data_IF_649803814939
#
_entry.id   IF_649803814939
#
_cell.length_a   1.000
_cell.length_b   1.000
_cell.length_c   1.000
_cell.angle_alpha   90.00
_cell.angle_beta   90.00
_cell.angle_gamma   90.00
#
_symmetry.space_group_name_H-M   'P 1'
#
loop_
_entity.id
_entity.type
_entity.pdbx_description
1 polymer ?
#
# COMPACT_ATOMS: atom_id res chain seq x y z
N UNK A 1 -28.90 -10.07 -7.60
CA UNK A 1 -28.41 -9.24 -8.43
C UNK A 1 -29.60 -8.73 -9.83
N UNK A 2 -28.68 -7.72 -10.19
CA UNK A 2 -29.73 -6.68 -10.78
C UNK A 2 -28.71 -6.55 -12.16
N UNK A 3 -29.66 -5.95 -13.51
CA UNK A 3 -28.83 -5.60 -14.85
C UNK A 3 -28.00 -4.41 -14.35
N UNK A 4 -26.19 -4.66 -15.26
CA UNK A 4 -25.53 -2.79 -14.28
C UNK A 4 -25.92 -1.96 -15.73
N UNK A 5 -27.38 -2.00 -16.74
CA UNK A 5 -27.72 -1.09 -17.46
C UNK A 5 -29.05 -0.40 -17.20
N UNK A 6 -29.41 -0.63 -16.65
CA UNK A 6 -31.22 -0.09 -16.14
C UNK A 6 -31.70 -0.99 -15.03
N UNK A 7 -30.76 -1.23 -13.98
CA UNK A 7 -31.38 -2.07 -12.55
C UNK A 7 -32.22 -2.63 -12.51
N UNK A 8 -32.59 -3.25 -14.03
CA UNK A 8 -33.62 -4.20 -13.82
C UNK A 8 -33.19 -5.69 -13.17
N UNK A 9 -34.42 -6.32 -12.35
CA UNK A 9 -34.07 -7.51 -11.76
C UNK A 9 -34.40 -8.91 -12.90
N UNK A 10 -35.05 -8.54 -13.92
CA UNK A 10 -35.52 -9.71 -14.71
C UNK A 10 -34.33 -9.80 -15.85
N UNK A 11 -33.87 -11.18 -15.71
CA UNK A 11 -32.87 -11.46 -17.05
C UNK A 11 -32.36 -12.88 -16.73
N UNK A 12 -32.26 -13.71 -18.26
CA UNK A 12 -32.26 -14.79 -18.62
C UNK A 12 -30.92 -15.07 -18.82
N UNK A 13 -30.30 -16.50 -18.35
CA UNK A 13 -29.01 -17.11 -19.15
C UNK A 13 -28.77 -16.75 -20.49
N UNK A 14 -27.89 -16.18 -21.01
CA UNK A 14 -27.89 -16.01 -22.09
C UNK A 14 -26.63 -17.18 -22.68
N UNK A 15 -25.34 -17.77 -21.78
CA UNK A 15 -23.97 -18.20 -22.19
C UNK A 15 -23.89 -18.96 -20.72
N UNK A 16 -23.65 -20.32 -20.29
CA UNK A 16 -23.07 -20.75 -19.18
C UNK A 16 -21.68 -21.14 -19.65
N UNK A 17 -20.68 -20.90 -18.49
CA UNK A 17 -19.40 -20.98 -18.49
C UNK A 17 -18.52 -20.86 -19.96
N UNK A 18 -18.52 -19.61 -20.56
CA UNK A 18 -18.08 -19.07 -21.80
C UNK A 18 -16.66 -18.94 -21.31
N UNK A 19 -15.82 -18.40 -22.32
CA UNK A 19 -14.27 -18.53 -22.26
C UNK A 19 -13.63 -17.89 -20.77
N UNK A 20 -14.78 -16.87 -20.08
CA UNK A 20 -14.16 -16.37 -18.99
C UNK A 20 -14.42 -17.43 -17.46
N UNK A 21 -15.01 -18.56 -17.57
CA UNK A 21 -16.11 -19.74 -16.52
C UNK A 21 -16.60 -18.56 -16.01
N UNK A 22 -17.63 -18.26 -16.22
CA UNK A 22 -18.26 -17.25 -15.45
C UNK A 22 -20.10 -16.98 -16.59
N UNK A 23 -20.91 -17.05 -16.07
CA UNK A 23 -22.37 -17.26 -16.23
C UNK A 23 -22.70 -15.71 -17.07
N UNK A 24 -22.97 -15.87 -18.49
CA UNK A 24 -23.20 -14.18 -19.09
C UNK A 24 -25.19 -14.63 -18.82
N UNK A 25 -25.55 -13.61 -18.95
CA UNK A 25 -26.81 -13.10 -18.62
C UNK A 25 -26.75 -11.95 -19.19
N UNK A 26 -28.40 -11.79 -19.85
CA UNK A 26 -29.39 -11.46 -20.99
C UNK A 26 -30.22 -10.11 -19.89
N UNK A 27 -30.31 -9.21 -19.71
CA UNK A 27 -31.54 -8.23 -19.39
C UNK A 27 -32.46 -8.59 -19.93
N UNK A 28 -33.55 -8.72 -19.76
CA UNK A 28 -35.32 -8.64 -20.11
C UNK A 28 -35.38 -7.43 -20.98
N UNK A 29 -35.77 -6.27 -19.60
CA UNK A 29 -35.78 -4.84 -19.96
C UNK A 29 -34.96 -4.17 -21.22
N UNK A 30 -33.38 -3.84 -21.15
CA UNK A 30 -32.96 -3.21 -21.68
C UNK A 30 -31.88 -4.02 -22.50
N UNK A 31 -32.22 -5.39 -22.92
CA UNK A 31 -31.42 -6.35 -23.59
C UNK A 31 -29.60 -6.45 -23.64
N UNK A 32 -29.54 -5.63 -22.55
CA UNK A 32 -28.16 -5.76 -22.72
C UNK A 32 -27.48 -6.76 -21.55
N UNK A 33 -26.35 -7.01 -22.16
CA UNK A 33 -25.41 -8.20 -21.43
C UNK A 33 -24.48 -7.92 -20.41
N UNK A 34 -24.69 -8.85 -19.26
CA UNK A 34 -23.65 -8.93 -18.36
C UNK A 34 -23.40 -10.30 -17.28
N UNK A 35 -22.21 -10.12 -16.95
CA UNK A 35 -21.36 -11.16 -16.36
C UNK A 35 -22.34 -11.19 -14.65
N UNK A 36 -21.82 -12.65 -14.39
CA UNK A 36 -21.91 -12.46 -12.50
C UNK A 36 -21.37 -12.10 -11.90
N UNK A 37 -19.98 -12.03 -12.59
CA UNK A 37 -18.67 -11.50 -11.84
C UNK A 37 -18.61 -9.61 -11.80
N UNK A 38 -19.65 -9.39 -12.53
CA UNK A 38 -19.59 -7.82 -12.59
C UNK A 38 -19.08 -6.79 -11.72
N UNK A 39 -19.99 -7.60 -10.49
CA UNK A 39 -19.93 -6.99 -9.46
C UNK A 39 -19.05 -7.34 -7.89
N UNK A 40 -18.42 -8.10 -8.53
CA UNK A 40 -17.30 -8.85 -7.97
C UNK A 40 -15.93 -8.60 -7.88
N UNK A 41 -14.87 -8.68 -7.27
CA UNK A 41 -13.59 -8.02 -7.96
C UNK A 41 -12.64 -8.89 -8.14
N UNK A 42 -13.54 -9.69 -9.26
CA UNK A 42 -13.03 -10.59 -9.91
C UNK A 42 -13.36 -10.36 -11.63
N UNK A 43 -14.55 -9.27 -11.61
CA UNK A 43 -14.67 -8.29 -12.78
C UNK A 43 -13.72 -8.41 -13.83
N UNK A 44 -13.71 -8.52 -14.89
CA UNK A 44 -12.53 -8.08 -16.40
C UNK A 44 -12.06 -8.98 -16.54
N UNK A 45 -11.79 -9.78 -15.07
CA UNK A 45 -10.39 -10.64 -15.27
C UNK A 45 -10.85 -12.34 -16.00
N UNK A 46 -10.28 -13.11 -16.70
CA UNK A 46 -10.59 -14.26 -17.27
C UNK A 46 -10.02 -15.52 -16.83
N UNK A 47 -9.65 -15.18 -15.30
CA UNK A 47 -9.22 -16.76 -14.46
C UNK A 47 -10.27 -16.67 -13.78
N UNK A 48 -10.29 -18.18 -12.68
CA UNK A 48 -11.39 -18.79 -11.80
C UNK A 48 -10.71 -17.49 -10.46
N UNK A 49 -12.35 -17.35 -9.80
CA UNK A 49 -11.19 -16.65 -8.52
C UNK A 49 -10.25 -17.32 -7.30
N UNK A 50 -10.00 -18.17 -7.45
CA UNK A 50 -9.35 -19.39 -6.34
C UNK A 50 -7.78 -18.91 -6.94
N UNK A 51 -7.94 -18.87 -8.48
CA UNK A 51 -6.50 -18.90 -9.17
C UNK A 51 -6.35 -17.19 -9.13
N UNK A 52 -6.60 -16.43 -8.86
CA UNK A 52 -6.62 -14.69 -9.00
C UNK A 52 -6.31 -14.67 -7.12
N UNK A 53 -6.62 -15.30 -6.02
CA UNK A 53 -6.62 -15.63 -4.82
C UNK A 53 -5.42 -16.32 -4.74
N UNK A 54 -4.89 -17.17 -5.25
CA UNK A 54 -3.45 -17.86 -5.24
C UNK A 54 -2.10 -17.10 -5.72
N UNK A 55 -2.79 -16.11 -7.19
CA UNK A 55 -1.82 -15.48 -7.50
C UNK A 55 -1.30 -13.99 -6.78
N UNK A 56 -2.70 -13.21 -5.75
CA UNK A 56 -2.30 -12.48 -5.07
C UNK A 56 -1.60 -13.27 -3.65
N UNK A 57 -1.84 -14.02 -3.04
CA UNK A 57 -1.29 -14.75 -2.05
C UNK A 57 0.33 -15.14 -2.68
N UNK A 58 0.79 -15.24 -3.51
CA UNK A 58 1.97 -15.56 -3.96
C UNK A 58 2.88 -13.99 -3.93
N UNK A 59 2.08 -13.22 -4.20
CA UNK A 59 2.58 -11.64 -4.21
C UNK A 59 3.19 -10.75 -2.72
N UNK A 60 1.76 -11.10 -1.89
CA UNK A 60 2.01 -10.53 -0.82
C UNK A 60 2.60 -11.65 0.00
N UNK A 61 3.60 -12.93 -0.05
CA UNK A 61 4.83 -13.40 0.27
C UNK A 61 5.64 -13.42 -0.19
N UNK A 62 6.05 -12.29 -1.13
CA UNK A 62 7.39 -11.33 -1.60
C UNK A 62 7.71 -12.43 -3.29
N UNK A 63 6.81 -13.51 -3.34
CA UNK A 63 7.10 -14.34 -4.48
C UNK A 63 7.11 -13.43 -5.74
N UNK A 64 8.37 -13.46 -6.89
CA UNK A 64 8.20 -12.82 -8.46
C UNK A 64 7.54 -13.47 -8.86
N UNK A 65 6.88 -12.05 -10.08
CA UNK A 65 6.36 -12.06 -10.96
C UNK A 65 6.24 -13.30 -11.64
N UNK A 66 7.85 -13.60 -12.15
CA UNK A 66 8.14 -15.00 -12.70
C UNK A 66 8.06 -16.41 -12.18
N UNK A 67 8.30 -15.94 -10.99
CA UNK A 67 7.93 -17.33 -10.11
C UNK A 67 6.56 -17.96 -9.61
N UNK A 68 5.53 -16.48 -9.26
CA UNK A 68 3.98 -16.72 -9.28
C UNK A 68 3.70 -17.33 -10.56
N UNK A 69 4.18 -17.03 -11.86
CA UNK A 69 3.82 -17.30 -13.06
C UNK A 69 3.64 -18.89 -13.03
N UNK A 70 4.54 -19.12 -12.92
CA UNK A 70 5.25 -20.63 -13.21
C UNK A 70 4.62 -21.36 -11.87
N UNK A 71 3.96 -20.67 -11.16
CA UNK A 71 3.74 -21.62 -9.53
C UNK A 71 2.23 -21.59 -9.98
N UNK A 72 1.18 -20.84 -10.48
CA UNK A 72 -0.04 -20.65 -10.66
C UNK A 72 -0.07 -20.82 -12.56
N UNK A 73 0.86 -21.63 -13.19
CA UNK A 73 0.46 -22.27 -14.43
C UNK A 73 0.06 -21.29 -15.42
N UNK A 74 0.40 -20.03 -15.16
CA UNK A 74 -0.27 -18.49 -16.20
C UNK A 74 0.88 -18.01 -16.63
N UNK A 75 0.54 -17.00 -18.00
CA UNK A 75 1.64 -16.10 -18.34
C UNK A 75 2.07 -14.67 -17.24
N UNK A 76 3.27 -14.51 -17.22
CA UNK A 76 3.74 -13.50 -16.33
C UNK A 76 2.58 -12.10 -16.46
N UNK A 77 2.66 -11.69 -17.66
CA UNK A 77 1.28 -11.06 -18.06
C UNK A 77 0.10 -10.67 -17.14
N UNK A 78 -0.40 -12.15 -17.25
CA UNK A 78 -1.78 -12.58 -16.73
C UNK A 78 -1.26 -12.33 -14.90
N UNK A 79 -0.28 -12.11 -14.63
CA UNK A 79 -0.16 -12.20 -13.08
C UNK A 79 0.10 -10.18 -12.59
N UNK A 80 0.72 -9.64 -14.12
CA UNK A 80 0.57 -7.93 -13.76
C UNK A 80 -0.90 -7.69 -13.81
N UNK A 81 -1.65 -7.85 -15.06
CA UNK A 81 -2.77 -7.76 -14.98
C UNK A 81 -3.51 -7.96 -13.87
N UNK A 82 -3.67 -9.58 -13.08
CA UNK A 82 -3.82 -9.35 -11.73
C UNK A 82 -3.74 -8.08 -10.61
N UNK A 83 -2.30 -8.03 -10.66
CA UNK A 83 -1.72 -7.14 -9.67
C UNK A 83 -2.59 -5.61 -9.96
N UNK A 84 -2.77 -5.48 -10.86
CA UNK A 84 -2.62 -3.70 -10.98
C UNK A 84 -5.04 -4.07 -10.92
N UNK A 85 -5.30 -5.02 -11.39
CA UNK A 85 -6.30 -4.87 -11.15
C UNK A 85 -7.01 -4.99 -9.51
N UNK A 86 -5.92 -5.96 -8.82
CA UNK A 86 -6.01 -5.63 -7.45
C UNK A 86 -5.53 -4.71 -6.47
N UNK A 87 -4.94 -4.06 -6.58
CA UNK A 87 -4.01 -2.67 -6.47
C UNK A 87 -5.01 -1.78 -6.30
N UNK A 88 -5.71 -1.63 -7.73
CA UNK A 88 -7.08 -0.65 -7.90
C UNK A 88 -8.16 -0.88 -6.44
N UNK A 89 -8.74 -2.15 -6.25
CA UNK A 89 -9.54 -2.38 -5.44
C UNK A 89 -8.95 -2.49 -3.87
N UNK A 90 -7.58 -2.68 -3.83
CA UNK A 90 -6.81 -2.89 -2.28
C UNK A 90 -6.88 -0.90 -2.05
N UNK A 91 -6.57 -0.71 -3.11
CA UNK A 91 -6.48 1.06 -2.97
C UNK A 91 -7.97 1.86 -2.35
N UNK A 92 -9.17 1.30 -3.06
CA UNK A 92 -10.33 1.89 -2.89
C UNK A 92 -10.67 1.24 -1.32
N UNK A 93 -10.54 0.16 -1.24
CA UNK A 93 -10.73 -0.42 0.42
C UNK A 93 -10.42 0.16 1.20
N UNK A 94 -8.79 0.56 1.58
CA UNK A 94 -7.75 1.55 2.14
C UNK A 94 -8.42 3.01 2.11
N UNK A 95 -8.90 3.59 0.83
CA UNK A 95 -9.46 4.75 0.92
C UNK A 95 -11.04 5.13 1.62
N UNK A 96 -11.54 3.94 1.36
CA UNK A 96 -12.72 4.23 2.21
C UNK A 96 -12.65 3.87 3.41
N UNK A 97 -12.04 2.74 3.55
CA UNK A 97 -12.11 1.92 5.46
C UNK A 97 -11.45 2.40 6.27
N UNK A 98 -9.95 3.14 6.07
CA UNK A 98 -9.09 4.11 6.90
C UNK A 98 -9.33 5.27 6.70
N UNK A 99 -10.51 5.79 7.54
CA UNK A 99 -11.27 7.29 7.65
C UNK A 99 -11.35 7.41 9.10
N UNK A 100 -11.66 8.51 9.76
CA UNK A 100 -11.79 8.99 10.75
C UNK A 100 -11.55 7.84 12.14
N UNK A 101 -9.99 7.64 11.75
CA UNK A 101 -8.90 7.13 12.46
C UNK A 101 -8.68 7.74 13.91
N UNK A 102 -8.94 6.72 15.17
CA UNK A 102 -8.07 7.52 16.54
C UNK A 102 -7.19 6.48 16.39
N UNK A 103 -5.66 7.06 16.31
CA UNK A 103 -4.23 6.64 16.58
C UNK A 103 -3.53 7.60 16.84
N UNK A 104 -2.61 7.05 18.42
CA UNK A 104 -2.06 7.88 18.75
C UNK A 104 -1.04 8.24 18.98
N UNK A 105 0.25 7.37 17.97
CA UNK A 105 1.51 7.72 18.22
C UNK A 105 1.98 7.13 16.72
N UNK A 106 2.08 7.93 15.67
CA UNK A 106 1.93 8.00 14.42
C UNK A 106 3.99 8.20 14.02
N UNK A 107 4.74 7.11 13.52
CA UNK A 107 6.06 7.11 12.88
C UNK A 107 5.89 7.18 11.53
N UNK A 108 6.43 7.94 10.70
CA UNK A 108 7.17 8.20 9.54
C UNK A 108 8.32 8.03 9.12
N UNK A 109 8.30 7.41 8.12
CA UNK A 109 9.59 7.20 7.61
C UNK A 109 9.81 6.68 6.02
N UNK A 110 10.48 6.85 5.67
CA UNK A 110 10.60 6.64 3.86
C UNK A 110 11.57 5.53 3.79
N UNK A 111 11.03 4.88 2.70
CA UNK A 111 11.76 3.62 1.54
C UNK A 111 12.12 3.96 0.35
N UNK A 112 13.29 3.93 -0.32
CA UNK A 112 13.60 4.01 -1.79
C UNK A 112 13.44 2.96 -2.45
N UNK A 113 12.73 2.77 -3.31
CA UNK A 113 12.43 1.90 -4.28
C UNK A 113 13.16 1.75 -5.25
N UNK A 114 12.84 1.41 -6.71
CA UNK A 114 13.39 1.25 -7.90
C UNK A 114 12.53 1.54 -9.26
N UNK A 115 12.37 1.95 -10.23
CA UNK A 115 11.71 2.12 -11.27
C UNK A 115 12.30 2.06 -12.68
N UNK A 116 12.32 1.00 -13.22
CA UNK A 116 13.22 1.24 -14.77
C UNK A 116 14.31 0.40 -14.69
N UNK A 117 15.56 1.77 -13.74
CA UNK A 117 16.55 1.67 -13.53
C UNK A 117 16.99 1.82 -12.39
N UNK A 118 17.99 1.36 -11.66
CA UNK A 118 18.68 1.87 -10.48
C UNK A 118 19.04 3.02 -11.15
N UNK A 119 19.02 4.07 -9.34
CA UNK A 119 19.92 5.45 -9.73
C UNK A 119 20.95 5.83 -10.39
N UNK A 120 21.98 5.13 -10.18
CA UNK A 120 23.29 5.58 -10.72
C UNK A 120 23.64 5.02 -12.21
N UNK A 121 22.17 3.95 -12.24
CA UNK A 121 22.09 3.92 -14.14
C UNK A 121 21.42 4.95 -15.11
N UNK A 122 20.86 5.93 -14.69
CA UNK A 122 19.90 6.56 -14.86
C UNK A 122 20.47 7.46 -15.77
N UNK A 123 19.90 7.88 -17.27
CA UNK A 123 20.85 8.87 -18.06
C UNK A 123 19.73 10.29 -17.65
N UNK A 124 20.22 11.08 -18.79
CA UNK A 124 19.33 12.43 -18.81
C UNK A 124 18.07 12.22 -19.78
N UNK A 125 18.14 11.57 -21.00
CA UNK A 125 17.24 10.79 -21.41
C UNK A 125 16.29 10.10 -20.93
N UNK A 126 16.73 9.45 -20.23
CA UNK A 126 16.14 8.71 -18.97
C UNK A 126 14.50 9.74 -18.45
N UNK A 127 15.46 10.40 -17.67
CA UNK A 127 14.52 11.64 -17.37
C UNK A 127 13.82 12.70 -17.70
N UNK A 128 14.00 13.37 -19.30
CA UNK A 128 13.19 13.89 -20.21
C UNK A 128 12.20 12.47 -20.99
N UNK A 129 11.94 11.29 -20.61
CA UNK A 129 10.92 10.49 -21.15
C UNK A 129 9.57 10.50 -20.23
N UNK A 130 9.01 10.72 -20.71
CA UNK A 130 7.36 10.07 -20.55
C UNK A 130 6.89 9.58 -19.00
N UNK A 131 8.27 8.49 -19.02
CA UNK A 131 8.12 7.84 -17.47
C UNK A 131 9.02 7.97 -16.96
N UNK A 132 8.29 7.75 -15.62
CA UNK A 132 9.15 7.68 -14.43
C UNK A 132 10.22 6.67 -13.98
N UNK A 133 11.42 6.79 -14.06
CA UNK A 133 12.66 5.99 -14.26
C UNK A 133 14.08 6.35 -13.22
N UNK A 134 14.51 5.46 -12.37
CA UNK A 134 15.26 5.50 -11.39
C UNK A 134 14.39 5.60 -9.76
N UNK A 135 14.90 6.19 -8.64
CA UNK A 135 14.34 6.12 -7.31
C UNK A 135 12.86 6.69 -7.40
N UNK A 136 12.10 5.61 -6.57
CA UNK A 136 10.97 6.58 -5.96
C UNK A 136 11.07 5.98 -4.82
N UNK A 137 10.97 7.39 -3.84
CA UNK A 137 10.72 7.32 -2.57
C UNK A 137 9.39 6.72 -1.89
N UNK A 138 8.99 5.81 -1.38
CA UNK A 138 8.08 5.35 -0.51
C UNK A 138 7.75 6.20 0.57
N UNK A 139 6.91 7.15 1.50
CA UNK A 139 6.75 7.77 2.85
C UNK A 139 5.45 6.87 3.23
N UNK A 140 5.92 6.38 4.28
CA UNK A 140 5.10 5.41 4.98
C UNK A 140 4.81 6.24 6.45
N UNK A 141 3.69 5.97 6.84
CA UNK A 141 3.05 6.59 8.28
C UNK A 141 2.78 5.12 9.13
N UNK A 142 2.94 4.92 10.04
CA UNK A 142 2.87 3.76 11.06
C UNK A 142 2.39 4.13 12.19
N UNK A 143 1.00 3.52 12.76
CA UNK A 143 0.50 4.06 14.05
C UNK A 143 1.52 2.62 15.09
N UNK A 144 1.72 3.62 16.79
CA UNK A 144 3.30 2.67 17.54
C UNK A 144 2.01 1.51 18.06
N UNK A 145 1.06 1.35 18.18
CA UNK A 145 0.00 0.71 19.11
C UNK A 145 -0.44 -0.55 18.13
N UNK A 146 -1.66 0.04 17.51
CA UNK A 146 -1.83 -0.83 16.64
C UNK A 146 -1.40 -1.46 15.61
N UNK A 147 0.33 -1.18 15.06
CA UNK A 147 0.71 -1.12 13.95
C UNK A 147 0.21 -0.76 12.70
N UNK A 148 -0.68 -0.32 12.85
CA UNK A 148 -1.85 -0.23 11.20
C UNK A 148 -0.87 0.76 10.62
N UNK A 149 -0.94 0.78 9.13
CA UNK A 149 -0.41 1.81 8.32
C UNK A 149 -1.29 2.59 7.08
N UNK A 150 -1.96 3.64 8.05
CA UNK A 150 -3.00 4.49 7.48
C UNK A 150 -2.70 4.89 6.26
N UNK A 151 -2.09 5.62 5.95
CA UNK A 151 -1.54 5.89 4.24
C UNK A 151 0.13 5.98 4.03
N UNK A 152 0.44 5.69 3.08
CA UNK A 152 1.73 5.76 1.95
C UNK A 152 1.12 6.89 1.05
N UNK A 153 2.39 7.06 0.64
CA UNK A 153 2.95 7.87 -0.94
C UNK A 153 3.75 7.70 -1.56
N UNK A 154 3.79 7.61 -2.66
CA UNK A 154 5.26 7.41 -3.43
C UNK A 154 5.48 8.43 -4.51
N UNK A 155 6.61 9.08 -4.67
CA UNK A 155 6.90 10.00 -5.18
C UNK A 155 8.40 9.98 -5.33
N UNK A 156 9.17 11.86 -5.06
CA UNK A 156 10.20 12.18 -4.95
C UNK A 156 10.40 12.09 -3.90
N UNK A 157 11.87 12.56 -2.83
CA UNK A 157 12.02 12.86 -1.75
C UNK A 157 12.48 14.41 -1.76
N UNK A 158 10.96 14.81 -1.38
CA UNK A 158 10.86 16.43 -1.72
C UNK A 158 9.74 16.78 -0.59
N UNK A 159 9.30 18.21 -0.36
CA UNK A 159 8.64 18.68 0.44
C UNK A 159 7.26 18.50 -0.77
N UNK A 160 7.48 18.58 -1.97
CA UNK A 160 5.81 18.23 -1.88
C UNK A 160 4.98 16.93 -2.26
N UNK A 161 5.75 16.16 -2.41
CA UNK A 161 5.72 15.07 -1.86
C UNK A 161 5.04 14.58 -0.46
N UNK A 162 6.26 15.21 0.59
CA UNK A 162 5.59 15.17 2.10
C UNK A 162 4.08 15.75 2.39
N UNK A 163 4.24 16.68 1.47
CA UNK A 163 2.73 17.69 1.80
C UNK A 163 1.51 17.08 1.83
N UNK A 164 1.88 15.99 0.25
CA UNK A 164 0.73 15.43 0.19
C UNK A 164 0.22 14.06 0.78
N UNK A 165 1.41 13.60 1.21
CA UNK A 165 1.32 12.74 2.04
C UNK A 165 0.97 13.16 3.68
N UNK A 166 1.29 14.15 4.20
CA UNK A 166 1.04 14.60 5.42
C UNK A 166 -0.31 15.14 5.22
N UNK A 167 -1.16 15.36 4.42
CA UNK A 167 -2.35 16.16 3.80
C UNK A 167 -3.16 15.08 4.13
N UNK A 168 -2.99 13.80 3.10
CA UNK A 168 -3.64 13.07 3.09
C UNK A 168 -3.72 11.93 4.54
N UNK A 169 -2.56 11.75 5.23
CA UNK A 169 -2.63 11.33 6.69
C UNK A 169 -3.51 12.15 8.12
N UNK A 170 -3.48 13.80 7.66
CA UNK A 170 -4.24 14.32 8.81
C UNK A 170 -5.73 14.33 8.23
N UNK A 171 -6.21 13.56 6.84
CA UNK A 171 -7.35 13.93 6.40
C UNK A 171 -7.90 12.35 6.95
N UNK A 172 -7.23 11.18 7.17
CA UNK A 172 -7.93 10.44 7.55
C UNK A 172 -7.74 10.26 9.45
N UNK A 173 -7.71 11.49 9.99
CA UNK A 173 -7.73 10.77 11.64
C UNK A 173 -8.30 11.85 12.39
N UNK A 174 -9.48 11.49 13.18
CA UNK A 174 -10.11 11.89 14.14
C UNK A 174 -9.98 12.25 15.30
N UNK A 175 -8.43 12.19 15.37
CA UNK A 175 -8.24 13.06 16.97
C UNK A 175 -6.58 13.70 16.56
N UNK A 176 -6.44 14.39 17.85
CA UNK A 176 -5.04 14.67 17.58
C UNK A 176 -3.79 13.66 18.01
N UNK A 177 -3.10 13.80 16.72
CA UNK A 177 -1.72 12.48 17.23
C UNK A 177 -0.56 13.38 17.88
N UNK A 178 0.38 12.32 17.94
CA UNK A 178 1.35 12.48 18.42
C UNK A 178 2.52 11.81 16.98
N UNK A 179 2.73 12.47 16.34
CA UNK A 179 3.74 11.93 15.01
C UNK A 179 5.33 12.07 15.26
N UNK A 180 5.65 11.35 14.93
CA UNK A 180 7.37 11.11 15.24
C UNK A 180 8.01 10.95 13.55
N UNK A 181 9.29 11.65 12.95
CA UNK A 181 9.74 11.16 12.14
C UNK A 181 11.05 11.60 12.66
N UNK A 182 12.12 10.72 11.14
CA UNK A 182 13.36 10.76 11.37
C UNK A 182 14.11 12.67 11.17
N UNK A 183 15.22 12.72 11.01
CA UNK A 183 16.25 13.47 10.61
C UNK A 183 15.68 14.87 9.45
N UNK A 184 14.26 14.19 8.39
CA UNK A 184 14.16 14.85 7.21
C UNK A 184 13.37 16.02 7.39
N UNK A 185 14.04 17.54 7.11
CA UNK A 185 13.50 18.68 7.42
C UNK A 185 11.79 18.75 6.34
N UNK A 186 12.10 18.04 5.11
CA UNK A 186 10.70 18.21 4.43
C UNK A 186 9.33 18.03 5.67
N UNK A 187 9.73 16.87 6.98
CA UNK A 187 8.60 16.80 7.26
C UNK A 187 8.08 18.01 8.09
N UNK A 188 8.71 19.37 8.69
CA UNK A 188 8.76 19.87 9.71
C UNK A 188 7.52 20.89 9.10
N UNK A 189 7.79 21.67 7.72
CA UNK A 189 7.14 22.21 6.94
C UNK A 189 5.57 21.49 6.56
N UNK A 190 5.96 20.00 6.04
CA UNK A 190 4.58 19.06 5.82
C UNK A 190 3.50 18.91 7.13
N UNK A 191 4.47 19.12 8.05
CA UNK A 191 3.29 18.21 9.63
C UNK A 191 2.79 19.58 9.75
N UNK A 192 3.62 21.12 10.06
CA UNK A 192 2.75 22.17 10.33
C UNK A 192 1.65 22.80 8.65
N UNK A 193 1.88 22.61 8.00
CA UNK A 193 0.81 23.03 6.64
C UNK A 193 -0.51 22.24 6.98
N UNK A 194 0.24 20.33 7.27
CA UNK A 194 -1.38 19.68 7.16
C UNK A 194 -2.19 19.39 8.71
N UNK A 195 -1.44 19.97 9.53
CA UNK A 195 -1.68 19.90 11.07
C UNK A 195 -1.71 21.18 11.61
N UNK A 196 -1.25 22.02 11.48
CA UNK A 196 -1.40 23.30 12.23
C UNK A 196 -0.93 22.95 13.71
N UNK A 197 -1.55 23.44 14.60
CA UNK A 197 -1.34 23.30 15.61
C UNK A 197 -2.01 22.21 16.19
N UNK A 198 -2.90 21.18 15.51
CA UNK A 198 -3.71 19.94 16.14
C UNK A 198 -2.60 19.07 15.92
N UNK A 199 -1.29 18.93 16.30
CA UNK A 199 0.01 17.49 16.41
C UNK A 199 0.71 17.78 17.31
N UNK A 200 1.25 16.83 17.85
CA UNK A 200 2.61 17.04 18.85
C UNK A 200 3.20 16.29 17.86
N UNK A 201 4.47 17.05 17.90
CA UNK A 201 5.46 16.43 16.78
C UNK A 201 6.68 16.75 16.96
N UNK A 202 7.46 15.36 17.02
CA UNK A 202 8.55 15.48 17.77
C UNK A 202 10.06 14.56 16.37
N UNK A 203 10.94 14.92 16.38
CA UNK A 203 11.70 14.10 15.23
C UNK A 203 13.16 13.34 16.28
N UNK A 204 13.77 12.37 15.82
CA UNK A 204 14.38 11.13 16.28
C UNK A 204 15.91 11.87 15.42
N UNK A 205 16.65 12.49 16.17
CA UNK A 205 17.84 12.76 15.06
C UNK A 205 18.52 11.79 15.49
N UNK A 206 19.51 10.76 14.43
CA UNK A 206 20.24 10.07 14.70
C UNK A 206 21.98 10.31 14.35
N UNK A 207 22.68 10.15 15.58
CA UNK A 207 23.99 10.21 15.58
C UNK A 207 24.83 9.45 14.60
N UNK A 208 25.78 10.06 13.78
CA UNK A 208 26.78 8.83 13.48
C UNK A 208 28.21 9.51 13.77
N UNK A 209 28.78 8.36 14.10
CA UNK A 209 30.46 8.50 14.39
C UNK A 209 31.34 7.74 12.93
N UNK A 210 32.36 8.23 12.44
CA UNK A 210 33.23 7.09 11.91
C UNK A 210 34.20 6.70 12.68
N UNK A 211 34.40 5.35 12.37
CA UNK A 211 35.18 4.31 12.52
C UNK A 211 35.43 3.36 12.25
N UNK A 212 37.10 3.10 11.67
CA UNK A 212 37.39 2.18 10.85
C UNK A 212 36.80 2.54 9.49
N UNK A 213 36.58 3.96 8.81
CA UNK A 213 35.89 4.15 7.40
C UNK A 213 34.68 3.53 7.26
N UNK A 214 34.16 3.07 8.32
CA UNK A 214 32.68 3.24 8.58
C UNK A 214 31.60 4.07 9.49
N UNK A 215 30.30 4.44 8.71
CA UNK A 215 30.06 5.34 9.73
C UNK A 215 28.56 4.23 10.60
N UNK A 216 28.88 4.44 11.72
CA UNK A 216 28.40 3.52 12.83
C UNK A 216 27.14 4.78 13.69
N UNK A 217 25.97 3.89 14.46
CA UNK A 217 25.37 4.56 15.16
C UNK A 217 25.73 4.77 16.29
N UNK A 218 26.30 6.14 16.71
CA UNK A 218 26.65 6.50 18.13
C UNK A 218 25.58 6.91 19.15
N UNK A 219 24.27 7.60 18.65
CA UNK A 219 22.59 7.49 19.74
C UNK A 219 21.84 8.16 18.48
N UNK A 220 20.73 8.08 19.42
CA UNK A 220 19.41 8.95 18.89
C UNK A 220 19.50 10.28 19.87
N UNK A 221 18.30 11.13 19.69
CA UNK A 221 18.43 12.26 20.71
C UNK A 221 16.74 12.40 20.38
N UNK A 222 16.28 11.96 20.90
CA UNK A 222 14.58 12.87 20.43
C UNK A 222 14.41 14.25 20.87
N UNK A 223 13.85 14.95 19.82
CA UNK A 223 14.08 16.38 19.29
C UNK A 223 12.37 17.18 19.56
N UNK A 224 11.77 17.41 20.83
CA UNK A 224 10.55 17.81 20.17
C UNK A 224 10.36 19.28 19.19
N UNK A 225 9.12 19.61 18.45
CA UNK A 225 9.74 20.55 17.15
C UNK A 225 8.27 21.39 17.19
N UNK A 226 6.92 20.55 17.60
CA UNK A 226 5.76 21.47 18.13
C UNK A 226 4.91 20.51 18.79
N UNK A 227 3.99 21.69 18.78
CA UNK A 227 3.00 21.23 20.54
C UNK A 227 3.67 20.58 21.86
N UNK A 228 3.47 19.32 22.31
CA UNK A 228 4.20 18.71 23.52
C UNK A 228 4.03 17.26 23.23
N UNK A 229 5.08 16.93 22.19
CA UNK A 229 5.41 15.51 22.44
C UNK A 229 5.81 14.93 23.36
N UNK A 230 5.46 13.74 23.70
CA UNK A 230 5.97 13.02 25.19
C UNK A 230 7.58 12.09 24.46
N UNK A 231 8.52 12.95 25.19
CA UNK A 231 9.83 11.85 24.67
C UNK A 231 9.66 10.60 24.77
N UNK A 232 9.48 10.04 25.76
CA UNK A 232 9.14 8.22 25.28
C UNK A 232 8.65 7.71 24.34
N UNK A 233 7.71 8.40 23.63
CA UNK A 233 7.13 8.20 22.05
C UNK A 233 7.42 8.74 20.92
N UNK A 234 8.82 9.75 21.33
CA UNK A 234 9.34 10.13 20.13
C UNK A 234 10.38 8.78 19.36
N UNK A 235 9.90 7.59 18.67
CA UNK A 235 10.91 6.54 18.17
C UNK A 235 10.47 6.66 16.74
N UNK A 236 11.46 5.91 15.63
CA UNK A 236 11.39 5.58 14.42
C UNK A 236 10.81 3.91 14.43
N UNK A 237 11.40 3.43 15.47
CA UNK A 237 11.60 1.84 14.87
C UNK A 237 10.16 0.59 14.58
N UNK A 238 9.07 1.40 14.97
CA UNK A 238 8.51 0.30 14.07
C UNK A 238 7.71 0.87 13.15
N UNK A 239 8.30 2.30 12.20
CA UNK A 239 8.42 2.65 10.82
C UNK A 239 9.65 1.97 10.36
N UNK A 240 10.76 1.79 10.90
CA UNK A 240 11.98 1.16 10.52
C UNK A 240 11.95 -0.49 10.17
N UNK A 241 11.11 -1.06 11.47
CA UNK A 241 10.30 -2.51 11.41
C UNK A 241 9.49 -2.59 9.84
N UNK A 242 8.91 -1.77 10.22
CA UNK A 242 7.94 -1.83 8.70
C UNK A 242 8.35 -1.78 7.15
N UNK A 243 9.70 -1.17 7.06
CA UNK A 243 10.36 -0.48 5.86
C UNK A 243 11.10 -2.06 5.65
N UNK A 244 11.48 -2.58 7.03
CA UNK A 244 12.57 -3.96 6.74
C UNK A 244 11.02 -5.50 6.05
N UNK A 245 10.01 -5.22 6.86
CA UNK A 245 8.87 -5.96 6.16
C UNK A 245 8.59 -5.79 4.76
N UNK A 246 8.40 -4.30 4.36
CA UNK A 246 8.23 -3.92 3.11
C UNK A 246 9.22 -4.54 2.11
N UNK A 247 10.43 -4.54 2.62
CA UNK A 247 11.71 -5.60 2.03
C UNK A 247 11.45 -6.88 1.75
N UNK A 248 10.83 -7.79 2.63
CA UNK A 248 10.92 -8.90 2.72
C UNK A 248 9.92 -9.17 1.84
N UNK A 249 8.50 -8.75 1.80
CA UNK A 249 7.06 -9.40 1.01
C UNK A 249 6.59 -8.64 0.19
N UNK A 250 7.29 -7.28 -0.22
CA UNK A 250 7.16 -7.00 -1.62
C UNK A 250 8.10 -7.08 -2.19
N UNK A 251 8.17 -8.10 -3.28
CA UNK A 251 9.96 -8.69 -3.82
C UNK A 251 10.78 -7.39 -4.86
N UNK A 252 9.72 -6.17 -5.14
CA UNK A 252 9.95 -4.89 -5.91
C UNK A 252 11.08 -4.20 -4.90
N UNK A 253 10.90 -4.41 -3.33
CA UNK A 253 11.42 -3.00 -2.75
C UNK A 253 12.91 -4.44 -1.95
N UNK A 254 12.76 -5.45 -2.45
CA UNK A 254 14.30 -6.64 -2.07
C UNK A 254 15.50 -5.83 -2.58
N UNK A 255 16.54 -4.88 -1.64
CA UNK A 255 17.61 -4.67 -1.69
C UNK A 255 18.77 -6.01 -2.46
N UNK A 256 19.75 -4.90 -2.55
CA UNK A 256 20.67 -6.01 -3.83
C UNK A 256 20.07 -7.17 -5.22
N UNK A 257 19.06 -6.79 -5.59
CA UNK A 257 18.44 -7.71 -6.25
C UNK A 257 18.22 -6.62 -7.86
N UNK A 258 17.58 -7.27 -9.10
CA UNK A 258 17.01 -6.80 -9.87
C UNK A 258 15.50 -7.25 -10.24
N UNK A 259 14.75 -7.19 -9.14
CA UNK A 259 13.33 -7.63 -8.78
C UNK A 259 12.46 -6.48 -8.89
N UNK A 260 12.85 -4.98 -9.37
CA UNK A 260 12.21 -3.89 -9.24
C UNK A 260 11.55 -3.73 -9.94
N UNK A 261 10.56 -2.89 -10.46
CA UNK A 261 9.46 -2.56 -11.14
C UNK A 261 9.99 -2.23 -12.66
N UNK A 262 9.44 -2.13 -13.19
CA UNK A 262 10.45 -1.48 -14.84
C UNK A 262 8.96 -0.37 -15.45
N UNK A 263 7.62 -0.10 -14.53
CA UNK A 263 6.93 1.11 -14.29
C UNK A 263 6.29 1.15 -12.98
N UNK A 264 5.95 2.46 -12.97
CA UNK A 264 6.13 3.09 -11.39
C UNK A 264 4.39 2.24 -10.78
N UNK A 265 3.23 2.44 -12.08
CA UNK A 265 2.24 1.63 -11.53
C UNK A 265 1.95 0.35 -11.09
N UNK A 266 3.06 -0.57 -11.92
CA UNK A 266 3.26 -1.98 -11.21
C UNK A 266 3.86 -1.84 -9.61
N UNK A 267 4.59 -1.01 -9.34
CA UNK A 267 5.22 -0.44 -7.61
C UNK A 267 3.65 -0.47 -6.64
N UNK A 268 2.86 0.97 -7.15
CA UNK A 268 2.15 1.20 -6.89
C UNK A 268 1.27 0.38 -6.58
N UNK A 269 0.82 -0.30 -7.98
CA UNK A 269 -0.23 -1.47 -7.32
C UNK A 269 0.39 -2.36 -6.13
N UNK A 270 1.47 -3.05 -6.26
CA UNK A 270 2.47 -3.77 -5.49
C UNK A 270 2.00 -3.34 -4.49
N UNK A 271 2.70 -2.01 -3.82
CA UNK A 271 1.76 -1.72 -2.73
C UNK A 271 0.86 -1.53 -1.97
N UNK A 272 -0.12 -0.99 -2.84
CA UNK A 272 -1.82 -1.20 -2.52
C UNK A 272 -2.20 -2.40 -1.83
N UNK A 273 -1.39 -3.32 -3.14
CA UNK A 273 -1.40 -4.70 -2.24
C UNK A 273 -1.35 -5.35 -0.83
N UNK A 274 -0.19 -4.37 -1.10
CA UNK A 274 0.82 -5.37 0.39
C UNK A 274 0.75 -4.94 1.55
N UNK A 275 -0.05 -3.41 1.23
CA UNK A 275 -0.59 -2.72 2.65
C UNK A 275 -1.88 -3.16 2.96
N UNK A 276 -2.67 -3.34 2.15
CA UNK A 276 -3.84 -4.08 2.31
C UNK A 276 -4.11 -5.21 2.58
N UNK A 277 -3.24 -6.31 2.36
CA UNK A 277 -3.05 -7.35 3.19
C UNK A 277 -2.64 -7.33 4.34
N UNK A 278 -1.13 -6.18 4.69
CA UNK A 278 -1.07 -6.31 5.79
C UNK A 278 -1.98 -5.90 6.66
N UNK A 279 -2.68 -5.20 6.54
CA UNK A 279 -3.60 -4.38 7.16
C UNK A 279 -4.74 -4.97 7.79
N UNK A 280 -5.41 -5.84 7.11
CA UNK A 280 -6.61 -6.29 7.00
C UNK A 280 -6.47 -8.20 6.76
N UNK A 281 -5.19 -8.41 6.39
CA UNK A 281 -5.19 -9.74 6.21
C UNK A 281 -4.40 -10.62 6.88
N UNK A 282 -3.23 -10.23 7.24
CA UNK A 282 -2.05 -10.25 7.90
C UNK A 282 -1.95 -10.39 9.37
N UNK A 283 -1.88 -11.45 10.29
CA UNK A 283 -2.20 -11.30 11.85
C UNK A 283 -0.46 -11.29 12.09
N UNK A 284 -0.50 -10.48 12.93
CA UNK A 284 0.54 -9.56 13.74
C UNK A 284 0.83 -10.30 14.82
N UNK A 285 2.05 -10.58 14.58
CA UNK A 285 2.43 -11.63 15.65
C UNK A 285 2.80 -10.76 17.18
N UNK A 286 2.63 -9.70 17.54
CA UNK A 286 2.80 -9.06 18.72
C UNK A 286 0.94 -9.04 19.07
N UNK A 287 0.51 -8.40 18.06
CA UNK A 287 -0.94 -7.61 18.44
C UNK A 287 -1.83 -9.67 18.59
N UNK A 288 -1.38 -10.31 17.92
CA UNK A 288 -2.78 -11.84 17.68
C UNK A 288 -3.69 -11.88 16.86
N UNK A 289 -4.16 -10.17 16.20
CA UNK A 289 -5.07 -9.99 15.22
C UNK A 289 -4.53 -8.99 14.21
N UNK A 290 -5.10 -8.97 13.20
CA UNK A 290 -4.36 -7.82 11.87
C UNK A 290 -4.82 -6.17 12.71
N UNK A 291 -3.56 -5.15 12.11
CA UNK A 291 -3.03 -4.34 12.63
C UNK A 291 -5.09 -3.45 12.10
N UNK A 292 -5.74 -3.42 11.14
CA UNK A 292 -7.04 -2.76 11.00
C UNK A 292 -8.14 -3.37 12.05
N UNK A 293 -8.08 -4.26 12.76
CA UNK A 293 -8.65 -5.20 13.96
C UNK A 293 -8.40 -4.62 14.96
N UNK A 294 -6.77 -4.29 15.31
CA UNK A 294 -6.69 -3.82 16.38
C UNK A 294 -7.03 -2.23 16.62
N UNK A 295 -6.89 -1.61 15.49
CA UNK A 295 -7.44 -0.29 15.47
C UNK A 295 -9.27 0.07 15.16
N UNK A 296 -9.69 -0.81 15.48
CA UNK A 296 -11.00 -1.00 15.30
C UNK A 296 -11.55 -0.34 14.06
N UNK A 297 -10.94 -0.63 12.81
CA UNK A 297 -11.28 -0.61 11.24
C UNK A 297 -12.19 -1.35 11.12
N UNK A 298 -12.00 -3.06 11.76
CA UNK A 298 -12.96 -4.25 11.23
C UNK A 298 -12.82 -5.14 12.46
N UNK A 299 -13.94 -5.67 12.74
CA UNK A 299 -14.41 -6.77 13.77
C UNK A 299 -13.81 -8.48 13.32
N UNK A 300 -13.36 -8.93 12.31
CA UNK A 300 -12.80 -9.84 11.88
C UNK A 300 -11.35 -9.87 11.34
N UNK A 301 -10.73 -11.15 11.00
CA UNK A 301 -10.21 -11.26 10.33
C UNK A 301 -10.34 -11.51 8.83
N UNK A 302 -10.21 -10.64 7.72
CA UNK A 302 -10.27 -10.81 6.24
C UNK A 302 -9.72 -11.80 5.49
N UNK A 303 -10.13 -12.14 4.59
CA UNK A 303 -9.38 -13.01 3.40
C UNK A 303 -8.99 -12.13 2.16
N UNK A 304 -8.30 -12.73 1.20
CA UNK A 304 -7.89 -12.40 0.40
C UNK A 304 -9.20 -12.35 -0.68
N UNK A 305 -10.06 -12.77 -0.49
CA UNK A 305 -11.21 -12.81 -1.59
C UNK A 305 -12.36 -11.95 -0.50
N UNK A 306 -11.93 -11.66 0.01
CA UNK A 306 -13.23 -10.73 1.22
C UNK A 306 -12.53 -9.17 0.53
N UNK A 307 -11.01 -9.24 0.74
CA UNK A 307 -10.54 -7.91 0.55
C UNK A 307 -11.04 -7.46 -1.29
N UNK A 308 -10.72 -8.42 -1.57
CA UNK A 308 -10.68 -8.40 -3.50
C UNK A 308 -12.18 -7.37 -3.37
N UNK A 309 -13.73 -8.35 -3.02
CA UNK A 309 -14.53 -8.31 -3.12
C UNK A 309 -15.22 -6.82 -2.97
N UNK A 310 -14.42 -6.58 -1.75
CA UNK A 310 -15.01 -5.00 -0.65
C UNK A 310 -14.28 -3.95 -1.92
N UNK A 311 -13.63 -4.11 -2.45
CA UNK A 311 -12.95 -2.73 -3.40
C UNK A 311 -13.61 -2.73 -4.52
N UNK A 312 -14.56 -3.89 -4.94
CA UNK A 312 -15.19 -3.93 -6.36
C UNK A 312 -16.56 -3.08 -6.77
#
# INVERSE_FOLDING_TARGET
>A
MYCPHCYGSQFKVHQKNGHALSTMYRCIACRGFFSERRFTGYSGLKLPPEKIVQIVNCLVEGVSVRSTARLCNVQKNTVLRVLRHAGKLCKRVMEAKLQNLHLSYIQVDELVGWVGKKEVNVTPADREGPHHIGAAWIFLATDAETKLVPCFEVGNRDLVTAESFMTDLAGRLANRPQITSDGLRAYVWAVERAFGSSVDFGMLIKRYVERDGRLELAGALPRPISGNPDPRHISTSYAERNNLNCRLFCRRLTRLTNAFSRRIENLEAALWVYFAHYNFVKIHTSLRVSPAMAANVTDHLWTIDELLNAGA
#
